data_IF_789354856689
#
_entry.id   IF_789354856689
#
_cell.length_a   1.000
_cell.length_b   1.000
_cell.length_c   1.000
_cell.angle_alpha   90.00
_cell.angle_beta   90.00
_cell.angle_gamma   90.00
#
_symmetry.space_group_name_H-M   'P 1'
#
loop_
_entity.id
_entity.type
_entity.pdbx_description
1 polymer ?
#
# COMPACT_ATOMS: atom_id res chain seq x y z
N UNK A 1 -12.56 42.72 -62.59
CA UNK A 1 -11.47 42.18 -62.40
C UNK A 1 -12.13 41.58 -60.95
N UNK A 2 -13.68 41.01 -60.53
CA UNK A 2 -13.94 40.87 -59.18
C UNK A 2 -14.59 39.23 -59.03
N UNK A 3 -14.06 38.48 -60.06
CA UNK A 3 -14.59 36.82 -59.85
C UNK A 3 -13.37 36.33 -59.28
N UNK A 4 -12.24 36.23 -59.27
CA UNK A 4 -11.52 35.74 -58.70
C UNK A 4 -11.26 36.04 -57.28
N UNK A 5 -11.44 37.40 -56.41
CA UNK A 5 -11.52 37.43 -55.12
C UNK A 5 -12.58 36.72 -54.54
N UNK A 6 -13.83 36.72 -55.14
CA UNK A 6 -15.18 35.87 -54.58
C UNK A 6 -14.67 33.94 -54.70
N UNK A 7 -14.28 33.60 -55.63
CA UNK A 7 -13.67 32.28 -55.84
C UNK A 7 -12.43 31.58 -54.45
N UNK A 8 -11.64 32.76 -54.21
CA UNK A 8 -10.64 33.09 -53.06
C UNK A 8 -11.12 32.61 -51.82
N UNK A 9 -11.75 33.31 -51.59
CA UNK A 9 -12.53 33.48 -49.97
C UNK A 9 -13.38 32.16 -50.26
N UNK A 10 -14.39 31.96 -50.65
CA UNK A 10 -15.16 30.51 -50.94
C UNK A 10 -14.00 29.39 -50.67
N UNK A 11 -13.07 29.42 -51.11
CA UNK A 11 -12.34 28.28 -50.85
C UNK A 11 -11.35 28.26 -49.95
N UNK A 12 -10.93 29.61 -49.20
CA UNK A 12 -10.59 30.01 -47.91
C UNK A 12 -11.76 29.29 -46.73
N UNK A 13 -12.80 29.86 -46.80
CA UNK A 13 -14.14 29.21 -46.05
C UNK A 13 -13.96 28.30 -46.16
N UNK A 14 -14.20 27.08 -47.06
CA UNK A 14 -14.28 25.84 -47.25
C UNK A 14 -13.14 25.30 -46.09
N UNK A 15 -12.24 25.16 -46.86
CA UNK A 15 -11.07 24.96 -46.31
C UNK A 15 -11.13 25.23 -44.54
N UNK A 16 -11.09 26.30 -43.98
CA UNK A 16 -11.54 26.69 -42.41
C UNK A 16 -12.20 25.69 -41.80
N UNK A 17 -13.63 25.80 -42.74
CA UNK A 17 -14.29 24.76 -42.35
C UNK A 17 -14.01 23.33 -41.92
N UNK A 18 -13.13 22.29 -43.08
CA UNK A 18 -12.48 21.42 -42.72
C UNK A 18 -11.24 21.63 -41.80
N UNK A 19 -10.81 22.55 -40.91
CA UNK A 19 -10.23 22.21 -39.16
C UNK A 19 -10.56 21.66 -38.62
N UNK A 20 -10.59 20.14 -38.89
CA UNK A 20 -10.50 19.32 -37.81
C UNK A 20 -12.06 19.69 -36.46
N UNK A 21 -12.87 18.93 -37.28
CA UNK A 21 -13.96 18.37 -35.89
C UNK A 21 -13.59 17.23 -35.71
N UNK A 22 -13.35 16.83 -34.36
CA UNK A 22 -13.52 15.72 -33.59
C UNK A 22 -15.06 15.12 -33.76
N UNK A 23 -15.06 14.06 -33.93
CA UNK A 23 -16.20 13.41 -34.45
C UNK A 23 -16.95 13.54 -32.96
N UNK A 24 -18.32 13.39 -32.99
CA UNK A 24 -19.16 14.48 -31.94
C UNK A 24 -19.29 13.13 -30.95
N UNK A 25 -19.26 11.54 -31.35
CA UNK A 25 -19.03 10.56 -31.04
C UNK A 25 -17.88 10.36 -29.97
N UNK A 26 -16.75 10.57 -30.23
CA UNK A 26 -15.37 10.44 -30.00
C UNK A 26 -15.29 11.76 -29.25
N UNK A 27 -15.62 12.75 -29.24
CA UNK A 27 -15.42 13.82 -28.32
C UNK A 27 -16.21 13.15 -26.84
N UNK A 28 -17.32 12.51 -26.98
CA UNK A 28 -18.14 12.35 -26.07
C UNK A 28 -17.58 11.40 -24.73
N UNK A 29 -17.04 10.02 -25.74
CA UNK A 29 -16.14 9.10 -24.94
C UNK A 29 -15.27 9.34 -24.43
N UNK A 30 -14.36 9.97 -24.98
CA UNK A 30 -12.84 10.78 -24.57
C UNK A 30 -13.20 11.47 -22.80
N UNK A 31 -14.38 12.38 -22.84
CA UNK A 31 -15.02 12.84 -22.11
C UNK A 31 -15.46 11.75 -20.91
N UNK A 32 -16.46 10.99 -20.94
CA UNK A 32 -16.55 9.91 -20.48
C UNK A 32 -15.76 9.29 -19.60
N UNK A 33 -14.96 8.59 -20.72
CA UNK A 33 -13.49 7.90 -20.29
C UNK A 33 -12.58 8.85 -19.03
N UNK A 34 -12.85 10.29 -19.17
CA UNK A 34 -11.35 10.85 -18.36
C UNK A 34 -12.10 10.78 -17.45
N UNK A 35 -13.32 11.04 -17.09
CA UNK A 35 -14.28 11.00 -15.46
C UNK A 35 -14.36 9.67 -15.27
N UNK A 36 -14.44 8.74 -15.79
CA UNK A 36 -14.64 6.94 -15.34
C UNK A 36 -13.63 6.52 -14.44
N UNK A 37 -11.97 7.13 -15.20
CA UNK A 37 -11.00 7.07 -14.85
C UNK A 37 -10.63 7.77 -13.54
N UNK A 38 -11.45 9.41 -13.51
CA UNK A 38 -10.75 9.85 -12.13
C UNK A 38 -11.77 9.16 -10.99
N UNK A 39 -13.00 8.89 -11.35
CA UNK A 39 -13.82 8.45 -10.08
C UNK A 39 -13.17 6.83 -9.78
N UNK A 40 -12.79 6.14 -10.90
CA UNK A 40 -12.33 4.92 -10.42
C UNK A 40 -10.94 5.05 -9.82
N UNK A 41 -9.79 6.10 -10.22
CA UNK A 41 -8.53 6.04 -9.98
C UNK A 41 -8.88 6.85 -8.16
N UNK A 42 -9.57 7.71 -8.06
CA UNK A 42 -10.31 7.86 -6.45
C UNK A 42 -10.44 6.97 -5.18
N UNK A 43 -11.01 6.07 -6.16
CA UNK A 43 -11.53 4.86 -5.58
C UNK A 43 -10.67 3.81 -5.11
N UNK A 44 -9.73 3.77 -6.12
CA UNK A 44 -9.09 2.79 -6.63
C UNK A 44 -7.63 3.21 -5.05
N UNK A 45 -7.85 4.69 -5.16
CA UNK A 45 -6.43 4.82 -4.34
C UNK A 45 -6.98 4.96 -2.46
N UNK A 46 -8.07 5.24 -2.41
CA UNK A 46 -8.84 4.96 -0.89
C UNK A 46 -8.41 3.21 -0.55
N UNK A 47 -8.89 2.31 -1.56
CA UNK A 47 -8.71 1.16 -0.94
C UNK A 47 -7.11 1.00 -0.62
N UNK A 48 -5.88 1.45 -1.90
CA UNK A 48 -4.60 1.69 -1.54
C UNK A 48 -4.26 2.21 -0.06
N UNK A 49 -4.86 2.68 0.39
CA UNK A 49 -4.93 3.43 1.66
C UNK A 49 -4.97 2.77 3.14
N UNK A 50 -5.91 1.83 2.65
CA UNK A 50 -6.33 1.06 3.83
C UNK A 50 -6.45 -0.37 3.68
N UNK A 51 -4.57 -0.48 3.83
CA UNK A 51 -3.82 -2.18 3.86
C UNK A 51 -4.21 -2.66 5.17
N UNK A 52 -5.02 -1.71 6.25
CA UNK A 52 -5.76 -2.46 7.46
C UNK A 52 -7.76 -2.10 7.35
N UNK A 53 -7.98 -3.35 7.39
CA UNK A 53 -9.25 -4.03 7.12
C UNK A 53 -9.49 -4.15 8.71
N UNK A 54 -10.71 -3.09 9.10
CA UNK A 54 -10.93 -2.63 10.75
C UNK A 54 -12.51 -3.77 10.53
N UNK A 55 -11.96 -4.77 11.57
CA UNK A 55 -12.72 -5.41 12.06
C UNK A 55 -13.37 -5.71 13.32
N UNK A 56 -14.92 -5.75 13.91
CA UNK A 56 -15.19 -5.56 15.18
C UNK A 56 -14.67 -6.89 16.08
N UNK A 57 -13.88 -6.60 17.15
CA UNK A 57 -13.18 -7.44 18.26
C UNK A 57 -11.46 -7.46 18.38
N UNK A 58 -11.43 -8.10 18.63
CA UNK A 58 -9.66 -7.68 18.85
C UNK A 58 -9.28 -8.09 17.54
N UNK A 59 -8.15 -7.24 17.07
CA UNK A 59 -7.51 -7.25 15.76
C UNK A 59 -6.34 -6.78 15.46
N UNK A 60 -5.07 -7.01 15.18
CA UNK A 60 -4.03 -6.57 14.51
C UNK A 60 -3.58 -6.48 13.63
N UNK A 61 -3.57 -5.65 12.33
CA UNK A 61 -2.38 -5.25 11.04
C UNK A 61 -0.87 -5.18 11.31
N UNK A 62 -0.02 -5.49 10.38
CA UNK A 62 0.93 -5.62 10.12
C UNK A 62 1.05 -5.29 8.67
N UNK A 63 2.17 -3.86 8.25
CA UNK A 63 2.31 -3.95 7.20
C UNK A 63 3.85 -3.27 7.10
N UNK A 64 4.63 -3.12 5.86
CA UNK A 64 5.77 -2.41 5.28
C UNK A 64 5.30 -1.68 4.64
N UNK A 65 5.95 -0.30 4.78
CA UNK A 65 5.25 0.86 3.47
C UNK A 65 6.09 0.14 2.29
N UNK A 66 6.65 -0.77 1.62
CA UNK A 66 7.28 -1.48 0.21
C UNK A 66 7.14 -2.77 0.73
N UNK A 67 6.89 -3.92 -0.21
CA UNK A 67 6.85 -5.02 -0.35
C UNK A 67 8.41 -5.21 -0.59
N UNK A 68 9.37 -4.57 -1.67
CA UNK A 68 10.64 -5.03 -1.85
C UNK A 68 11.89 -3.57 -1.34
N UNK A 69 12.97 -4.63 -0.59
CA UNK A 69 13.91 -3.95 -0.09
C UNK A 69 14.55 -4.25 -0.60
N UNK A 70 15.94 -3.47 -0.67
CA UNK A 70 17.03 -3.74 -0.89
C UNK A 70 18.17 -3.97 0.18
N UNK A 71 19.10 -5.04 0.40
CA UNK A 71 20.10 -5.54 1.15
C UNK A 71 20.79 -4.57 1.99
N UNK A 72 20.39 -4.55 3.30
CA UNK A 72 20.95 -3.49 4.39
C UNK A 72 19.96 -2.32 4.28
N UNK A 73 19.22 -2.47 3.65
CA UNK A 73 18.28 -0.76 3.70
C UNK A 73 17.26 -1.41 5.26
N UNK A 74 17.35 -0.07 6.19
CA UNK A 74 16.30 -0.46 7.33
C UNK A 74 14.41 -0.73 7.06
N UNK A 75 14.29 -1.44 7.88
CA UNK A 75 12.54 -1.85 6.87
C UNK A 75 11.83 -1.10 8.23
N UNK A 76 10.55 -0.52 7.64
CA UNK A 76 10.00 0.18 9.08
C UNK A 76 8.51 -1.01 8.80
N UNK A 77 8.71 -1.78 9.75
CA UNK A 77 7.08 -2.29 10.07
C UNK A 77 6.12 -1.25 10.60
N UNK A 78 5.06 -1.51 9.96
CA UNK A 78 3.99 -0.81 11.05
C UNK A 78 2.98 -1.65 11.48
N UNK A 79 2.24 -1.37 12.82
CA UNK A 79 1.56 -2.29 13.46
C UNK A 79 0.46 -1.33 13.95
N UNK A 80 -0.82 -1.56 13.51
CA UNK A 80 -1.84 -1.43 13.25
C UNK A 80 -2.69 -1.76 14.40
N UNK A 81 -3.33 -1.45 15.44
CA UNK A 81 -4.64 -2.26 16.13
C UNK A 81 -5.85 -1.67 15.16
N UNK A 82 -6.34 -2.65 14.02
CA UNK A 82 -7.49 -2.96 13.31
C UNK A 82 -8.61 -3.28 13.91
N UNK A 83 -8.66 -3.91 15.36
CA UNK A 83 -10.11 -4.02 16.12
C UNK A 83 -10.24 -2.94 16.47
N UNK A 84 -11.67 -3.52 17.90
CA UNK A 84 -12.52 -2.32 18.18
C UNK A 84 -12.04 -2.21 20.10
N UNK A 85 -10.88 -3.00 20.47
CA UNK A 85 -10.37 -3.34 21.63
C UNK A 85 -9.20 -2.93 21.77
N UNK A 86 -8.60 -2.47 23.22
CA UNK A 86 -7.27 -2.54 23.23
C UNK A 86 -7.00 -3.78 22.89
N UNK A 87 -5.31 -3.56 23.06
CA UNK A 87 -4.44 -4.70 22.31
C UNK A 87 -3.08 -4.55 23.01
N UNK A 88 -2.19 -5.71 23.39
CA UNK A 88 -1.06 -5.07 23.84
C UNK A 88 0.17 -6.14 23.97
N UNK A 89 1.46 -6.25 24.19
CA UNK A 89 2.23 -6.86 23.77
C UNK A 89 2.61 -7.52 25.45
N UNK A 90 2.94 -8.64 25.63
CA UNK A 90 3.35 -9.51 26.71
C UNK A 90 5.12 -9.65 26.50
N UNK A 91 5.69 -9.49 28.06
CA UNK A 91 7.04 -9.57 27.94
C UNK A 91 7.47 -11.13 27.83
N UNK A 92 6.38 -12.03 28.37
CA UNK A 92 6.90 -14.10 28.17
C UNK A 92 6.85 -14.06 26.66
N UNK A 93 6.14 -13.13 25.49
CA UNK A 93 5.99 -13.70 24.58
C UNK A 93 6.90 -12.62 23.37
N UNK A 94 7.65 -13.74 22.42
CA UNK A 94 7.74 -12.71 20.86
C UNK A 94 6.24 -11.38 20.72
N UNK A 95 6.46 -10.45 20.25
CA UNK A 95 5.69 -9.69 19.76
C UNK A 95 5.98 -9.41 18.05
N UNK A 96 7.02 -9.44 17.35
CA UNK A 96 7.46 -9.69 16.18
C UNK A 96 8.83 -11.11 16.29
N UNK A 97 8.39 -11.46 14.88
CA UNK A 97 8.80 -12.93 14.51
C UNK A 97 9.40 -12.85 12.91
N UNK A 98 10.45 -12.76 12.71
CA UNK A 98 10.77 -13.03 10.76
C UNK A 98 11.31 -14.23 10.58
N UNK A 99 10.80 -14.81 9.65
CA UNK A 99 11.30 -16.19 9.30
C UNK A 99 11.79 -16.18 7.75
N UNK A 100 12.15 -17.24 7.79
CA UNK A 100 12.12 -17.41 6.21
C UNK A 100 10.97 -18.40 5.94
N UNK A 101 10.46 -18.39 4.38
CA UNK A 101 9.44 -19.46 3.90
C UNK A 101 9.69 -20.69 4.60
N UNK A 102 10.58 -21.28 4.75
CA UNK A 102 10.98 -22.62 5.66
C UNK A 102 10.61 -22.88 6.81
N UNK A 103 10.42 -22.02 7.32
CA UNK A 103 10.15 -21.80 9.01
C UNK A 103 10.90 -21.38 10.36
N UNK A 104 12.18 -21.15 9.41
CA UNK A 104 13.39 -20.71 10.20
C UNK A 104 13.59 -20.01 11.21
N UNK A 105 13.42 -19.47 12.17
CA UNK A 105 13.58 -17.60 12.88
C UNK A 105 14.79 -17.16 12.74
N UNK A 106 14.78 -16.13 11.72
CA UNK A 106 15.93 -15.47 11.59
C UNK A 106 16.19 -14.27 12.79
N UNK A 107 14.88 -13.85 13.31
CA UNK A 107 14.94 -12.68 14.33
C UNK A 107 13.39 -12.94 15.17
N UNK A 108 13.46 -12.84 16.42
CA UNK A 108 12.52 -12.78 17.51
C UNK A 108 12.62 -11.59 18.52
N UNK A 109 11.45 -10.82 18.47
CA UNK A 109 11.73 -9.63 19.87
C UNK A 109 10.66 -9.47 20.55
N UNK A 110 10.67 -9.52 21.99
CA UNK A 110 9.82 -9.04 22.52
C UNK A 110 9.61 -7.66 22.68
N UNK A 111 7.84 -6.99 22.31
CA UNK A 111 7.91 -5.66 22.46
C UNK A 111 7.16 -5.55 23.67
N UNK A 112 7.90 -5.26 24.69
CA UNK A 112 7.52 -4.90 26.35
C UNK A 112 6.73 -3.83 26.38
N UNK A 113 5.18 -3.41 27.43
CA UNK A 113 4.95 -2.39 27.59
C UNK A 113 4.27 -1.54 26.63
N UNK A 114 4.43 -1.62 25.55
CA UNK A 114 3.33 -1.80 23.95
C UNK A 114 1.89 -1.87 24.21
N UNK A 115 0.65 -0.77 24.48
CA UNK A 115 -0.54 -0.56 24.26
C UNK A 115 -1.00 -0.05 23.11
N UNK A 116 -1.77 -0.46 22.34
CA UNK A 116 -2.40 0.13 21.13
C UNK A 116 -3.63 0.43 21.61
N UNK A 117 -4.33 1.15 21.49
CA UNK A 117 -5.67 1.62 21.11
C UNK A 117 -6.27 1.55 19.96
N UNK A 118 -7.95 1.24 19.92
CA UNK A 118 -8.22 1.48 18.69
C UNK A 118 -8.03 2.14 17.61
N UNK A 119 -7.35 1.68 16.44
CA UNK A 119 -6.62 2.41 14.99
C UNK A 119 -5.81 2.98 15.85
N UNK A 120 -4.96 3.00 16.69
CA UNK A 120 -3.26 3.25 17.17
C UNK A 120 -2.72 2.59 16.08
N UNK A 121 -1.28 3.29 16.11
CA UNK A 121 -0.08 2.89 15.27
C UNK A 121 1.20 2.72 16.07
N UNK A 122 1.96 1.81 15.85
CA UNK A 122 3.45 1.59 16.30
C UNK A 122 4.28 1.24 14.80
N UNK A 123 5.34 1.94 14.99
CA UNK A 123 6.27 1.79 14.10
C UNK A 123 7.59 0.95 14.87
N UNK A 124 7.85 -0.64 14.32
CA UNK A 124 8.91 -1.11 14.31
C UNK A 124 10.23 -1.11 13.22
N UNK A 125 11.21 -0.60 13.74
CA UNK A 125 12.56 -0.58 12.81
C UNK A 125 13.64 -1.69 12.75
N UNK A 126 13.75 -2.26 11.34
CA UNK A 126 14.00 -3.47 11.50
C UNK A 126 15.27 -3.24 10.25
N UNK A 127 16.35 -3.48 10.91
CA UNK A 127 17.98 -2.99 10.03
C UNK A 127 18.40 -4.42 9.57
N UNK A 128 17.75 -5.17 8.91
CA UNK A 128 18.22 -6.42 8.25
C UNK A 128 19.13 -7.68 8.71
N UNK A 129 18.88 -7.44 10.57
CA UNK A 129 19.87 -8.35 11.38
C UNK A 129 19.10 -9.33 11.74
N UNK A 130 19.77 -10.72 12.06
CA UNK A 130 19.56 -11.63 13.02
C UNK A 130 19.44 -11.31 14.45
N UNK A 131 19.12 -12.05 15.66
CA UNK A 131 19.58 -11.86 16.48
C UNK A 131 20.67 -12.72 16.88
N UNK A 132 21.47 -12.47 15.86
CA UNK A 132 23.33 -12.94 16.14
C UNK A 132 23.49 -11.33 16.00
N UNK A 133 22.82 -9.95 15.13
CA UNK A 133 23.79 -9.11 14.84
C UNK A 133 24.40 -9.25 14.01
N UNK A 134 24.13 -11.00 12.98
CA UNK A 134 24.62 -10.97 11.99
C UNK A 134 23.39 -10.42 10.44
N UNK A 135 24.40 -10.23 9.43
CA UNK A 135 23.15 -9.74 8.39
C UNK A 135 22.23 -10.87 7.98
N UNK A 136 20.95 -10.43 7.38
CA UNK A 136 20.06 -11.70 6.67
C UNK A 136 21.07 -11.45 4.94
N UNK A 137 20.22 -12.89 4.51
CA UNK A 137 20.48 -13.06 3.06
C UNK A 137 19.58 -12.39 2.09
N UNK A 138 19.88 -12.72 1.18
CA UNK A 138 18.66 -11.91 0.03
C UNK A 138 17.68 -13.44 -0.19
N UNK A 139 16.49 -12.71 0.00
CA UNK A 139 15.15 -14.15 -0.36
C UNK A 139 14.15 -13.43 0.31
N UNK A 140 12.82 -14.22 0.45
CA UNK A 140 11.12 -13.97 0.93
C UNK A 140 11.36 -14.02 2.37
N UNK A 141 10.64 -13.28 2.85
CA UNK A 141 11.03 -13.43 4.54
C UNK A 141 9.34 -13.72 4.80
N UNK A 142 8.72 -13.96 6.40
CA UNK A 142 7.42 -13.94 7.05
C UNK A 142 7.84 -12.94 7.90
N UNK A 143 7.30 -12.23 8.00
CA UNK A 143 7.25 -10.76 9.68
C UNK A 143 5.64 -11.64 9.98
N UNK A 144 5.94 -12.17 11.04
CA UNK A 144 4.37 -12.86 12.28
C UNK A 144 4.59 -11.71 13.57
N UNK A 145 3.38 -11.19 13.58
CA UNK A 145 3.19 -9.85 14.32
C UNK A 145 1.98 -11.04 15.32
N UNK A 146 2.65 -10.91 17.26
CA UNK A 146 1.41 -11.61 18.00
C UNK A 146 1.36 -10.25 19.38
N UNK A 147 -0.35 -9.87 19.15
CA UNK A 147 0.17 -9.29 20.43
C UNK A 147 -1.32 -10.21 21.27
N UNK A 148 -1.57 -9.40 21.96
CA UNK A 148 -2.82 -10.01 23.44
C UNK A 148 -4.16 -8.88 23.62
N UNK A 149 -5.25 -9.49 23.73
CA UNK A 149 -6.29 -8.59 24.08
C UNK A 149 -6.14 -7.98 25.00
N UNK A 150 -7.26 -7.50 25.84
CA UNK A 150 -7.65 -7.64 27.34
C UNK A 150 -8.14 -8.93 28.10
N UNK A 151 -8.48 -9.85 27.44
CA UNK A 151 -8.89 -11.01 27.64
C UNK A 151 -7.92 -11.73 27.82
N UNK A 152 -6.50 -12.00 27.59
CA UNK A 152 -5.23 -12.61 27.36
C UNK A 152 -5.16 -13.48 26.15
N UNK A 153 -6.59 -13.40 25.52
CA UNK A 153 -6.44 -14.10 23.98
C UNK A 153 -5.44 -13.95 22.92
N UNK A 154 -4.40 -14.51 22.31
CA UNK A 154 -3.48 -13.98 21.64
C UNK A 154 -4.14 -13.94 19.91
N UNK A 155 -3.79 -12.59 19.42
CA UNK A 155 -4.07 -12.10 18.17
C UNK A 155 -2.42 -12.48 17.43
N UNK A 156 -2.88 -12.42 15.94
CA UNK A 156 -1.56 -12.46 15.18
C UNK A 156 -1.95 -12.18 13.78
N UNK A 157 -1.15 -11.56 12.97
CA UNK A 157 -1.11 -11.31 12.16
C UNK A 157 0.56 -11.80 10.83
N UNK A 158 0.22 -12.00 9.43
CA UNK A 158 1.66 -12.29 9.13
C UNK A 158 1.66 -11.35 7.93
N UNK A 159 2.79 -10.59 7.10
CA UNK A 159 2.82 -10.55 5.83
C UNK A 159 4.35 -10.80 5.35
N UNK A 160 4.28 -11.03 4.35
CA UNK A 160 5.65 -11.68 3.45
C UNK A 160 6.33 -10.04 2.92
N UNK A 161 7.72 -10.38 3.00
CA UNK A 161 8.44 -9.01 2.12
C UNK A 161 9.59 -9.59 1.98
N UNK A 162 10.07 -9.06 0.66
CA UNK A 162 11.34 -9.49 -0.72
C UNK A 162 12.67 -8.50 -0.04
N UNK A 163 13.53 -9.40 0.21
CA UNK A 163 15.23 -8.64 0.52
C UNK A 163 15.89 -9.22 -1.05
N UNK A 164 15.76 -7.98 -1.60
CA UNK A 164 16.94 -8.29 -2.91
C UNK A 164 17.81 -7.20 -3.11
N UNK A 165 18.90 -7.77 -4.00
CA UNK A 165 19.96 -6.75 -4.13
C UNK A 165 19.77 -5.57 -5.22
#
# INVERSE_FOLDING_TARGET
NNYGAKHLSKELALKNKTRRMIPKSLAISVITGVVAAGLMGTYLQQLSSQNVVYVQGSSISGFAEKTHYPVGQSIQIQIVNSGTTKIGFSADSPGIIIRALDGTTFFSTVLTGIKLDPAQKHVFEWNQQKNDNSKILEGRYVVEISAFDESGKQITDSFTLDILK
#
